data_IF_808945897296
#
_entry.id   IF_808945897296
#
_cell.length_a   1.000
_cell.length_b   1.000
_cell.length_c   1.000
_cell.angle_alpha   90.00
_cell.angle_beta   90.00
_cell.angle_gamma   90.00
#
_symmetry.space_group_name_H-M   'P 1'
#
loop_
_entity.id
_entity.type
_entity.pdbx_description
1 polymer ?
#
# COMPACT_ATOMS: atom_id res chain seq x y z
N UNK A 1 28.14 -17.96 -5.93
CA UNK A 1 29.66 -18.04 -6.45
C UNK A 1 30.52 -17.26 -6.23
N UNK A 2 31.89 -17.03 -5.56
CA UNK A 2 32.72 -16.85 -4.86
C UNK A 2 33.85 -16.23 -5.88
N UNK A 3 34.23 -15.33 -6.03
CA UNK A 3 35.23 -15.30 -6.95
C UNK A 3 36.05 -13.96 -6.03
N UNK A 4 36.55 -14.03 -5.40
CA UNK A 4 37.95 -13.22 -4.77
C UNK A 4 39.60 -12.91 -5.36
N UNK A 5 39.62 -11.71 -5.86
CA UNK A 5 41.22 -11.52 -6.21
C UNK A 5 41.27 -10.10 -5.35
N UNK A 6 42.94 -10.53 -4.76
CA UNK A 6 43.66 -9.67 -4.04
C UNK A 6 44.70 -8.94 -4.99
N UNK A 7 44.97 -7.32 -4.79
CA UNK A 7 46.31 -7.31 -4.80
C UNK A 7 46.57 -5.98 -5.73
N UNK A 8 46.89 -4.42 -5.14
CA UNK A 8 48.17 -4.29 -5.23
C UNK A 8 47.62 -2.57 -4.27
N UNK A 9 48.56 -2.17 -3.05
CA UNK A 9 48.85 -1.62 -2.17
C UNK A 9 50.04 -0.40 -2.89
N UNK A 10 49.17 0.73 -2.98
CA UNK A 10 50.17 1.95 -3.41
C UNK A 10 49.92 3.63 -3.07
N UNK A 11 50.82 3.52 -1.75
CA UNK A 11 51.09 4.84 -1.12
C UNK A 11 50.56 5.46 -1.36
N UNK A 12 49.77 6.92 -0.77
CA UNK A 12 49.50 8.17 -0.94
C UNK A 12 50.79 9.10 -0.98
N UNK A 13 50.72 10.18 -1.25
CA UNK A 13 50.89 11.40 -0.18
C UNK A 13 49.89 12.54 -0.22
N UNK A 14 49.25 12.85 0.87
CA UNK A 14 48.50 14.04 0.99
C UNK A 14 48.80 15.32 -0.18
N UNK A 15 47.37 15.61 -0.13
CA UNK A 15 47.19 16.90 0.05
C UNK A 15 45.70 17.43 -0.86
N UNK A 16 44.59 18.06 -0.65
CA UNK A 16 43.73 18.48 -1.11
C UNK A 16 42.08 17.89 -0.47
N UNK A 17 41.84 18.77 0.51
CA UNK A 17 40.66 19.18 0.91
C UNK A 17 40.05 19.48 0.35
N UNK A 18 38.92 18.99 -0.48
CA UNK A 18 37.83 18.84 -0.89
C UNK A 18 36.42 18.86 -0.23
N UNK A 19 35.86 19.36 0.88
CA UNK A 19 35.34 19.05 1.34
C UNK A 19 33.56 20.01 0.31
N UNK A 20 33.47 19.54 -0.52
CA UNK A 20 32.45 19.16 -1.11
C UNK A 20 31.03 18.82 -0.24
N UNK A 21 30.75 19.50 0.64
CA UNK A 21 29.76 19.89 1.72
C UNK A 21 28.52 20.33 0.62
N UNK A 22 28.07 19.41 -0.01
CA UNK A 22 27.00 19.84 -0.89
C UNK A 22 25.81 20.40 0.12
N UNK A 23 26.11 21.66 0.36
CA UNK A 23 25.05 22.01 1.09
C UNK A 23 23.89 21.65 0.64
N UNK A 24 22.91 20.86 0.96
CA UNK A 24 21.50 20.25 0.72
C UNK A 24 21.18 22.05 1.16
N UNK A 25 20.54 22.73 1.05
CA UNK A 25 19.74 23.80 1.24
C UNK A 25 18.65 23.06 1.62
N UNK A 26 18.38 22.95 3.16
CA UNK A 26 17.20 22.70 4.01
C UNK A 26 16.10 24.10 3.10
N UNK A 27 15.77 24.34 1.91
CA UNK A 27 14.50 25.11 2.15
C UNK A 27 13.53 24.12 2.65
N UNK A 28 13.68 24.35 3.83
CA UNK A 28 12.08 24.29 4.47
C UNK A 28 11.40 25.42 4.34
N UNK A 29 10.95 25.92 3.22
CA UNK A 29 10.04 26.95 2.21
C UNK A 29 8.68 26.73 3.41
N UNK A 30 8.34 28.40 3.77
CA UNK A 30 7.62 28.43 5.16
C UNK A 30 6.51 28.32 4.37
N UNK A 31 5.86 26.94 4.85
CA UNK A 31 4.56 26.97 4.12
C UNK A 31 3.48 28.01 4.47
N UNK A 32 3.10 28.44 3.74
CA UNK A 32 1.69 29.66 3.59
C UNK A 32 2.24 30.92 4.24
N UNK A 33 1.11 31.83 4.87
CA UNK A 33 1.66 32.86 5.48
C UNK A 33 0.99 33.06 6.88
N UNK A 34 1.54 33.58 7.59
CA UNK A 34 0.69 34.13 9.48
C UNK A 34 0.22 35.65 9.20
N UNK A 35 0.70 36.53 8.27
CA UNK A 35 0.50 37.89 8.60
C UNK A 35 -1.12 38.45 6.97
N UNK A 36 -1.51 37.57 6.85
CA UNK A 36 -3.07 37.77 5.95
C UNK A 36 -4.02 37.83 7.08
N UNK A 37 -5.31 38.04 6.72
CA UNK A 37 -6.59 38.07 7.18
C UNK A 37 -6.51 36.99 7.82
N UNK A 38 -7.54 37.16 8.65
CA UNK A 38 -8.26 35.98 9.55
C UNK A 38 -9.68 35.47 8.75
N UNK A 39 -9.58 33.66 8.63
CA UNK A 39 -10.76 33.33 7.96
C UNK A 39 -11.86 33.13 9.54
N UNK A 40 -13.04 34.70 8.98
CA UNK A 40 -14.30 34.39 9.54
C UNK A 40 -14.59 32.86 9.89
N UNK A 41 -14.45 32.68 11.46
CA UNK A 41 -15.09 31.57 11.78
C UNK A 41 -13.84 30.67 12.49
N UNK A 42 -12.81 30.96 11.96
CA UNK A 42 -11.36 29.88 12.05
C UNK A 42 -10.44 30.82 12.84
N UNK A 43 -9.47 29.55 13.60
CA UNK A 43 -8.09 30.23 13.93
C UNK A 43 -7.16 30.39 13.49
N UNK A 44 -7.22 30.46 12.13
CA UNK A 44 -6.60 30.49 10.34
C UNK A 44 -6.53 31.94 9.60
N UNK A 45 -5.44 31.83 9.15
CA UNK A 45 -5.04 33.28 8.40
C UNK A 45 -5.32 32.66 7.12
N UNK A 46 -5.58 33.05 5.58
CA UNK A 46 -5.50 32.70 4.89
C UNK A 46 -4.48 32.12 4.21
N UNK A 47 -4.57 31.10 3.70
CA UNK A 47 -3.03 30.34 3.38
C UNK A 47 -2.57 30.44 4.58
N UNK A 48 -3.05 30.42 5.55
CA UNK A 48 -1.71 30.04 7.40
C UNK A 48 -1.51 28.34 6.75
N UNK A 49 -0.17 27.87 6.63
CA UNK A 49 0.49 26.87 6.54
C UNK A 49 0.64 25.84 8.33
N UNK A 50 0.27 27.04 9.23
CA UNK A 50 -0.01 25.97 10.56
C UNK A 50 -1.01 25.19 10.92
N UNK A 51 -2.31 25.20 10.09
CA UNK A 51 -3.47 24.61 9.66
C UNK A 51 -2.69 22.94 9.63
N UNK A 52 -3.84 21.97 10.17
CA UNK A 52 -3.40 20.64 10.05
C UNK A 52 -3.00 20.58 8.70
N UNK A 53 -1.55 19.90 8.57
CA UNK A 53 -1.60 19.18 7.33
C UNK A 53 -2.26 18.19 7.24
N UNK A 54 -2.53 17.66 5.27
CA UNK A 54 -2.61 16.26 5.38
C UNK A 54 -1.42 15.55 5.76
N UNK A 55 -1.86 14.04 6.67
CA UNK A 55 -0.58 13.28 6.61
C UNK A 55 0.19 13.02 5.36
N UNK A 56 1.25 13.28 5.30
CA UNK A 56 2.46 12.74 4.11
C UNK A 56 2.20 11.30 3.97
N UNK A 57 2.00 10.49 3.22
CA UNK A 57 1.68 9.43 2.70
C UNK A 57 2.80 8.62 1.63
N UNK A 58 3.68 7.87 1.54
CA UNK A 58 4.86 7.28 0.60
C UNK A 58 3.42 6.58 -0.46
N UNK A 59 3.77 7.08 -1.36
CA UNK A 59 2.84 5.66 -2.47
C UNK A 59 3.89 4.25 -2.30
N UNK A 60 3.10 3.86 -3.20
CA UNK A 60 4.19 2.14 -4.06
C UNK A 60 4.30 2.77 -4.81
N UNK A 61 5.54 2.48 -5.08
CA UNK A 61 6.85 2.21 -5.88
C UNK A 61 6.57 2.28 -7.16
N UNK A 62 5.12 1.32 -7.70
CA UNK A 62 5.21 1.17 -9.09
C UNK A 62 3.44 1.42 -8.83
N UNK A 63 2.62 1.41 -10.28
CA UNK A 63 1.33 1.75 -10.38
C UNK A 63 0.35 0.14 -10.84
N UNK A 64 -0.55 -0.01 -11.19
CA UNK A 64 -1.42 -0.91 -11.87
C UNK A 64 -1.07 -2.49 -11.29
N UNK A 65 -0.67 -3.36 -12.01
CA UNK A 65 -0.68 -4.84 -11.65
C UNK A 65 0.47 -4.96 -10.65
N UNK A 66 0.06 -5.73 -9.29
CA UNK A 66 0.83 -5.83 -7.98
C UNK A 66 1.80 -4.86 -7.62
N UNK A 67 0.81 -3.46 -7.54
CA UNK A 67 1.37 -2.28 -7.19
C UNK A 67 1.32 -2.61 -5.18
N UNK A 68 2.20 -2.29 -4.98
CA UNK A 68 2.95 -2.01 -3.51
C UNK A 68 2.14 -0.91 -2.82
N UNK A 69 0.87 -1.68 -1.85
CA UNK A 69 0.68 -0.66 -0.97
C UNK A 69 1.50 0.66 -0.16
N UNK A 70 0.80 1.62 -0.22
CA UNK A 70 0.55 2.68 0.32
C UNK A 70 1.20 2.91 1.35
N UNK A 71 2.16 3.71 1.90
CA UNK A 71 2.74 3.91 3.55
C UNK A 71 1.57 3.46 5.00
N UNK A 72 0.54 3.90 4.70
CA UNK A 72 -0.61 4.18 5.70
C UNK A 72 -0.98 2.98 5.01
N UNK A 73 -1.40 2.07 4.07
CA UNK A 73 -2.29 1.05 4.02
C UNK A 73 -2.61 -0.27 5.59
N UNK A 74 -3.47 -0.79 5.39
CA UNK A 74 -3.49 -2.19 6.34
C UNK A 74 -3.18 -3.28 5.00
N UNK A 75 -2.25 -3.62 4.84
CA UNK A 75 -2.30 -5.07 4.01
C UNK A 75 -3.05 -6.19 4.64
N UNK A 76 -4.21 -6.60 3.73
CA UNK A 76 -4.81 -7.63 3.81
C UNK A 76 -4.49 -9.22 3.32
N UNK A 77 -3.28 -9.16 2.50
CA UNK A 77 -2.84 -9.95 2.05
C UNK A 77 -1.47 -9.73 0.72
N UNK A 78 -0.30 -10.52 1.47
CA UNK A 78 0.42 -9.82 0.69
C UNK A 78 1.55 -11.28 0.34
N UNK A 79 0.75 -12.36 0.04
CA UNK A 79 1.38 -13.54 -1.01
C UNK A 79 1.63 -14.61 0.07
N UNK A 80 1.80 -14.12 1.27
CA UNK A 80 1.92 -15.09 1.91
C UNK A 80 1.21 -16.07 2.71
N UNK A 81 0.45 -15.28 3.42
CA UNK A 81 -0.84 -16.23 3.88
C UNK A 81 -2.61 -15.69 4.36
N UNK A 82 -3.29 -15.98 4.93
CA UNK A 82 -4.48 -15.27 4.98
C UNK A 82 -4.79 -15.30 6.31
N UNK A 83 -3.48 -14.53 7.33
CA UNK A 83 -3.45 -14.30 8.73
C UNK A 83 -4.89 -12.83 9.06
N UNK A 84 -5.04 -12.03 8.31
CA UNK A 84 -5.74 -11.28 8.08
C UNK A 84 -6.92 -11.46 7.76
N UNK A 85 -7.30 -12.61 7.73
CA UNK A 85 -8.81 -13.18 7.04
C UNK A 85 -9.11 -14.50 7.99
N UNK A 86 -9.93 -14.53 8.36
CA UNK A 86 -11.68 -15.80 8.77
C UNK A 86 -12.76 -16.10 8.02
N UNK A 87 -12.95 -17.14 8.56
CA UNK A 87 -14.19 -17.42 8.08
C UNK A 87 -15.55 -16.80 8.78
N UNK A 88 -16.49 -16.67 8.19
CA UNK A 88 -18.01 -15.99 8.74
C UNK A 88 -17.95 -16.25 10.06
N UNK A 89 -17.97 -17.97 10.50
CA UNK A 89 -18.84 -18.56 11.21
C UNK A 89 -18.26 -18.48 12.50
N UNK A 90 -16.32 -18.03 12.01
CA UNK A 90 -15.06 -18.28 13.03
C UNK A 90 -14.15 -19.20 12.52
N UNK A 91 -13.23 -19.06 12.87
CA UNK A 91 -11.94 -19.97 12.65
C UNK A 91 -11.03 -19.10 11.30
N UNK A 92 -10.32 -20.39 11.32
CA UNK A 92 -9.35 -20.02 9.76
C UNK A 92 -9.78 -19.81 8.69
N UNK A 93 -9.48 -18.71 7.97
CA UNK A 93 -9.80 -18.88 6.79
C UNK A 93 -9.29 -20.39 5.85
N UNK A 94 -10.26 -20.58 4.94
CA UNK A 94 -9.48 -22.29 4.46
C UNK A 94 -9.53 -21.70 2.93
N UNK A 95 -9.17 -21.01 2.02
CA UNK A 95 -8.66 -20.98 0.50
C UNK A 95 -7.44 -20.86 0.98
N UNK A 96 -6.83 -22.06 -0.31
CA UNK A 96 -5.73 -22.09 -0.60
C UNK A 96 -5.39 -21.09 -1.21
N UNK A 97 -3.53 -20.81 -0.02
CA UNK A 97 -2.59 -19.83 -0.77
C UNK A 97 -1.50 -20.70 -1.58
N UNK A 98 -1.48 -20.48 -2.85
CA UNK A 98 0.33 -20.67 -4.02
C UNK A 98 0.37 -19.22 -4.70
N UNK A 99 1.71 -19.81 -4.88
CA UNK A 99 2.80 -19.00 -5.67
C UNK A 99 2.24 -17.27 -5.46
N UNK A 100 2.08 -16.67 -4.41
CA UNK A 100 1.96 -15.07 -4.10
C UNK A 100 0.14 -14.72 -4.50
N UNK A 101 -1.06 -15.90 -4.23
CA UNK A 101 -1.84 -15.26 -4.69
C UNK A 101 -2.80 -16.51 -3.49
N UNK A 102 -4.08 -16.53 -3.36
CA UNK A 102 -5.13 -17.33 -3.12
C UNK A 102 -6.30 -17.70 -3.90
N UNK A 103 -6.54 -18.98 -3.87
CA UNK A 103 -7.99 -19.31 -4.50
C UNK A 103 -9.21 -19.15 -3.83
N UNK A 104 -10.41 -18.45 -4.55
CA UNK A 104 -11.75 -18.57 -3.81
C UNK A 104 -12.06 -20.41 -4.14
N UNK A 105 -12.20 -21.24 -3.04
CA UNK A 105 -12.28 -22.64 -3.01
C UNK A 105 -13.64 -22.87 -2.65
N UNK A 106 -14.42 -24.19 -2.26
CA UNK A 106 -15.27 -24.77 -2.25
C UNK A 106 -15.11 -24.27 -0.07
N UNK A 107 -16.37 -24.36 0.44
CA UNK A 107 -16.27 -23.85 1.72
C UNK A 107 -16.73 -22.60 2.53
N UNK A 108 -17.37 -21.75 1.23
CA UNK A 108 -18.16 -20.36 1.26
C UNK A 108 -16.82 -18.89 1.52
N UNK A 109 -17.16 -17.97 1.85
CA UNK A 109 -16.14 -16.73 1.80
C UNK A 109 -15.60 -16.88 2.55
N UNK A 110 -14.21 -16.20 2.80
CA UNK A 110 -14.01 -15.23 3.78
C UNK A 110 -14.37 -14.06 3.84
N UNK A 111 -13.44 -13.61 5.21
CA UNK A 111 -14.06 -12.19 5.58
C UNK A 111 -12.62 -11.22 6.11
N UNK A 112 -12.61 -10.08 6.35
CA UNK A 112 -11.22 -9.73 6.90
C UNK A 112 -11.11 -9.96 8.71
N UNK A 113 -10.23 -10.11 9.58
CA UNK A 113 -10.41 -10.17 11.02
C UNK A 113 -10.94 -8.84 11.32
N UNK A 114 -10.45 -7.59 11.16
CA UNK A 114 -10.80 -6.29 11.20
C UNK A 114 -11.89 -5.83 10.98
N UNK A 115 -12.38 -4.98 11.22
CA UNK A 115 -13.83 -4.35 10.35
C UNK A 115 -13.32 -2.41 9.75
N UNK A 116 -13.64 -2.35 8.93
CA UNK A 116 -13.56 -0.95 8.11
C UNK A 116 -14.48 -0.08 7.92
N UNK A 117 -14.62 1.21 8.05
CA UNK A 117 -15.78 2.53 7.92
C UNK A 117 -15.72 2.47 6.31
N UNK A 118 -15.29 3.89 6.46
CA UNK A 118 -14.70 4.30 5.20
C UNK A 118 -13.21 4.02 5.06
N UNK A 119 -13.45 3.41 3.52
CA UNK A 119 -11.76 2.44 3.37
C UNK A 119 -11.85 2.88 2.09
N UNK A 120 -10.61 3.35 1.54
CA UNK A 120 -9.96 3.00 0.14
C UNK A 120 -9.37 1.43 -0.25
N UNK A 121 -9.86 0.58 -0.97
CA UNK A 121 -9.63 -0.70 -1.28
C UNK A 121 -9.07 -1.12 -2.85
N UNK A 122 -7.76 -1.97 -2.54
CA UNK A 122 -6.92 -2.29 -3.82
C UNK A 122 -7.30 -4.09 -3.93
N UNK A 123 -7.93 -3.98 -4.86
CA UNK A 123 -7.83 -5.73 -4.97
C UNK A 123 -7.52 -6.00 -6.54
N UNK A 124 -6.76 -7.26 -6.37
CA UNK A 124 -6.50 -7.41 -8.05
C UNK A 124 -7.44 -9.07 -7.81
N UNK A 125 -8.07 -9.08 -8.93
CA UNK A 125 -8.72 -10.66 -9.46
C UNK A 125 -8.31 -11.30 -10.73
N UNK A 126 -8.22 -12.65 -10.89
CA UNK A 126 -8.21 -13.39 -11.98
C UNK A 126 -9.61 -14.36 -12.34
N UNK A 127 -9.84 -14.75 -13.73
CA UNK A 127 -10.61 -15.57 -13.50
C UNK A 127 -10.34 -16.42 -13.95
N UNK A 128 -10.64 -18.32 -13.73
CA UNK A 128 -10.44 -19.34 -14.37
C UNK A 128 -9.46 -19.11 -15.44
N UNK A 129 -8.74 -19.65 -15.63
CA UNK A 129 -7.92 -19.65 -17.52
C UNK A 129 -9.13 -20.20 -18.22
N UNK A 130 -9.35 -21.43 -18.19
CA UNK A 130 -10.53 -22.06 -18.49
C UNK A 130 -11.88 -22.27 -18.16
N UNK A 131 -12.70 -20.98 -18.02
CA UNK A 131 -13.74 -20.74 -17.98
C UNK A 131 -14.85 -21.58 -18.17
N UNK A 132 -15.04 -22.80 -17.01
CA UNK A 132 -16.45 -23.24 -17.20
C UNK A 132 -17.67 -22.32 -16.93
N UNK A 133 -18.96 -23.13 -17.06
CA UNK A 133 -20.45 -22.98 -17.14
C UNK A 133 -20.55 -21.50 -18.13
N UNK A 134 -22.14 -20.60 -17.89
CA UNK A 134 -22.51 -19.96 -18.17
C UNK A 134 -22.92 -18.65 -16.79
N UNK A 135 -22.86 -17.63 -17.68
CA UNK A 135 -23.84 -16.52 -16.92
C UNK A 135 -23.16 -16.11 -15.70
N UNK A 136 -24.15 -16.37 -14.38
CA UNK A 136 -23.44 -16.32 -13.62
C UNK A 136 -23.16 -18.17 -12.76
N UNK A 137 -22.60 -18.88 -13.17
CA UNK A 137 -21.93 -19.97 -13.32
C UNK A 137 -20.15 -20.25 -13.52
N UNK A 138 -20.42 -18.82 -14.08
CA UNK A 138 -18.55 -18.70 -15.06
C UNK A 138 -17.67 -17.92 -14.01
N UNK A 139 -17.03 -18.37 -13.33
CA UNK A 139 -15.96 -17.40 -12.67
C UNK A 139 -16.75 -16.41 -11.72
N UNK A 140 -18.40 -16.91 -11.13
CA UNK A 140 -18.76 -15.67 -10.32
C UNK A 140 -18.03 -15.72 -8.50
N UNK A 141 -18.18 -14.21 -8.21
CA UNK A 141 -17.56 -14.04 -7.07
C UNK A 141 -17.81 -12.86 -6.58
N UNK A 142 -17.74 -12.36 -5.75
CA UNK A 142 -17.61 -10.75 -5.15
C UNK A 142 -17.15 -10.38 -4.11
N UNK A 143 -17.01 -9.05 -3.95
CA UNK A 143 -16.82 -8.12 -2.65
C UNK A 143 -17.79 -7.55 -2.07
N UNK A 144 -17.82 -8.39 -1.07
CA UNK A 144 -18.65 -8.04 0.45
C UNK A 144 -18.34 -6.48 1.17
N UNK A 145 -19.57 -5.44 0.65
CA UNK A 145 -18.75 -4.13 1.49
C UNK A 145 -19.62 -4.17 2.30
N UNK A 146 -18.67 -4.54 4.13
CA UNK A 146 -19.56 -4.13 5.01
C UNK A 146 -20.76 -5.60 5.24
N UNK A 147 -20.62 -6.93 4.60
CA UNK A 147 -21.46 -7.67 4.11
C UNK A 147 -22.71 -7.57 3.96
N UNK A 148 -23.22 -6.26 3.46
CA UNK A 148 -24.35 -5.59 2.96
C UNK A 148 -24.56 -5.45 1.68
N UNK A 149 -23.06 -5.08 0.65
CA UNK A 149 -23.16 -4.62 -0.60
C UNK A 149 -22.32 -5.24 -1.44
N UNK A 150 -22.44 -5.81 -2.21
CA UNK A 150 -22.00 -6.87 -3.00
C UNK A 150 -20.85 -6.21 -4.62
N UNK A 151 -19.73 -6.00 -4.69
CA UNK A 151 -19.36 -5.56 -5.99
C UNK A 151 -19.05 -7.00 -6.52
N UNK A 152 -19.68 -7.26 -7.56
CA UNK A 152 -20.08 -8.37 -8.73
C UNK A 152 -18.60 -8.63 -9.46
N UNK A 153 -17.95 -9.77 -8.82
CA UNK A 153 -16.67 -10.42 -9.85
C UNK A 153 -17.16 -11.18 -10.50
N UNK A 154 -16.91 -11.40 -12.02
CA UNK A 154 -17.74 -11.92 -12.85
C UNK A 154 -17.16 -12.31 -14.36
#
# INVERSE_FOLDING_TARGET
MQISLKGLRIAMPLVGVALSAAIVWAVQDQLGYQDTPMIPGTSWHVHDGLRPQPRVVTPGEHFSQLAPPPSDATVLFSGADLSAWKRPDGGEAHWPVRDGYFEASRGGLIRSKERFADFQLHLEFATPAEPKGSGQGRGNSGVMINGMYEVQVL
#
